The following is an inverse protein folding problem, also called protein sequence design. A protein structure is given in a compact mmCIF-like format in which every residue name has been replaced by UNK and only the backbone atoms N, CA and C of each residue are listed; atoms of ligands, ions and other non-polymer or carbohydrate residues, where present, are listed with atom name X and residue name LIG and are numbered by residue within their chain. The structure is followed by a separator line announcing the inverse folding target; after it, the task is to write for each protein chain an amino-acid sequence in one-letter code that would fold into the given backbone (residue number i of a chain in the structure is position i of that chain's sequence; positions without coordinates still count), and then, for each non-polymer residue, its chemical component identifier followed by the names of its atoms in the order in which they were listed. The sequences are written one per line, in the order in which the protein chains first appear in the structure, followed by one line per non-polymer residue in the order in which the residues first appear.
data_IF_681540734493
#
_entry.id   IF_681540734493
#
_cell.length_a   1.000
_cell.length_b   1.000
_cell.length_c   1.000
_cell.angle_alpha   90.00
_cell.angle_beta   90.00
_cell.angle_gamma   90.00
#
_symmetry.space_group_name_H-M   'P 1'
#
loop_
_entity.id
_entity.type
_entity.pdbx_description
1 polymer ?
#
# COMPACT_ATOMS: atom_id res chain seq x y z
N UNK A 1 -53.95 -21.34 -73.56
CA UNK A 1 -52.51 -21.07 -72.91
C UNK A 1 -52.11 -20.01 -71.35
N UNK A 2 -51.74 -20.44 -70.80
CA UNK A 2 -51.24 -20.77 -69.92
C UNK A 2 -50.55 -19.68 -69.66
N UNK A 3 -50.52 -18.12 -68.47
CA UNK A 3 -49.68 -17.42 -68.27
C UNK A 3 -49.43 -17.47 -66.77
N UNK A 4 -47.99 -17.55 -66.09
CA UNK A 4 -47.65 -17.45 -64.85
C UNK A 4 -47.24 -16.35 -64.66
N UNK A 5 -47.57 -16.00 -63.51
CA UNK A 5 -47.12 -14.84 -63.06
C UNK A 5 -45.73 -14.94 -61.57
N UNK A 6 -44.46 -14.51 -61.82
CA UNK A 6 -43.36 -15.03 -61.64
C UNK A 6 -43.54 -13.77 -60.05
N UNK A 7 -42.89 -13.78 -59.45
CA UNK A 7 -42.91 -12.97 -58.21
C UNK A 7 -41.50 -12.65 -57.65
N UNK A 8 -41.01 -12.09 -58.05
CA UNK A 8 -39.43 -11.62 -57.57
C UNK A 8 -39.41 -11.08 -55.99
N UNK A 9 -39.17 -11.84 -54.91
CA UNK A 9 -38.36 -11.28 -53.96
C UNK A 9 -37.63 -10.41 -53.76
N UNK A 10 -37.58 -8.97 -53.24
CA UNK A 10 -37.30 -8.02 -53.27
C UNK A 10 -36.19 -8.45 -52.06
N UNK A 11 -34.66 -8.84 -51.76
CA UNK A 11 -33.81 -8.58 -50.42
C UNK A 11 -33.73 -7.10 -50.14
N UNK A 12 -33.81 -6.78 -49.33
CA UNK A 12 -33.32 -5.77 -48.56
C UNK A 12 -32.69 -5.79 -47.70
N UNK A 13 -31.33 -5.31 -48.41
CA UNK A 13 -29.85 -5.45 -47.63
C UNK A 13 -29.67 -4.80 -46.37
N UNK A 14 -30.04 -5.09 -45.14
CA UNK A 14 -29.81 -3.93 -44.10
C UNK A 14 -28.00 -4.12 -43.59
N UNK A 15 -27.58 -2.72 -43.81
CA UNK A 15 -26.24 -2.78 -43.70
C UNK A 15 -26.35 -1.65 -42.29
N UNK A 16 -25.90 -3.01 -40.76
CA UNK A 16 -25.81 -2.42 -39.50
C UNK A 16 -24.28 -2.20 -39.45
N UNK A 17 -25.12 -0.73 -39.16
CA UNK A 17 -23.65 0.08 -39.31
C UNK A 17 -23.51 -0.42 -37.80
N UNK A 18 -22.52 -1.33 -37.13
CA UNK A 18 -21.89 -1.36 -35.91
C UNK A 18 -20.73 0.23 -35.26
N UNK A 19 -21.75 1.00 -34.72
CA UNK A 19 -20.94 2.15 -34.06
C UNK A 19 -20.28 0.69 -32.85
N UNK A 20 -19.19 1.21 -32.78
CA UNK A 20 -18.20 0.90 -31.75
C UNK A 20 -18.10 1.96 -31.10
N UNK A 21 -18.42 2.10 -29.96
CA UNK A 21 -18.30 3.09 -29.30
C UNK A 21 -16.77 2.97 -28.84
N UNK A 22 -16.00 3.52 -28.87
CA UNK A 22 -14.77 3.98 -27.87
C UNK A 22 -14.92 4.54 -26.98
N UNK A 23 -14.60 3.80 -25.60
CA UNK A 23 -14.58 3.54 -24.09
C UNK A 23 -13.49 5.12 -24.60
N UNK A 24 -14.13 6.27 -23.84
CA UNK A 24 -13.39 7.84 -23.87
C UNK A 24 -12.36 6.62 -22.74
N UNK A 25 -10.98 6.59 -22.95
CA UNK A 25 -10.14 6.68 -21.66
C UNK A 25 -9.86 7.73 -20.90
N UNK A 26 -10.33 7.49 -19.41
CA UNK A 26 -10.35 8.50 -18.96
C UNK A 26 -9.12 8.92 -18.45
N UNK A 27 -8.53 10.13 -18.61
CA UNK A 27 -7.28 10.50 -18.33
C UNK A 27 -6.90 11.09 -16.94
N UNK A 28 -6.46 10.27 -16.41
CA UNK A 28 -5.86 11.09 -14.46
C UNK A 28 -4.96 12.34 -14.89
N UNK A 29 -5.48 13.19 -14.21
CA UNK A 29 -4.45 14.50 -13.90
C UNK A 29 -4.26 14.69 -12.71
N UNK A 30 -3.41 15.59 -12.51
CA UNK A 30 -2.87 16.31 -11.44
C UNK A 30 -3.56 17.80 -11.25
N UNK A 31 -3.95 18.08 -9.93
CA UNK A 31 -4.43 19.67 -9.91
C UNK A 31 -2.76 20.18 -9.74
N UNK A 32 -2.46 21.08 -10.24
CA UNK A 32 -1.24 22.29 -9.97
C UNK A 32 -1.22 23.53 -10.42
N UNK A 33 -0.21 24.17 -9.72
CA UNK A 33 -0.24 25.86 -9.79
C UNK A 33 -0.82 26.85 -9.29
N UNK A 34 -1.59 26.19 -7.76
CA UNK A 34 -2.37 26.75 -7.00
C UNK A 34 -0.99 27.32 -6.16
N UNK A 35 -1.41 28.55 -5.59
CA UNK A 35 -0.85 29.25 -4.61
C UNK A 35 -0.94 28.74 -3.39
N UNK A 36 0.02 28.86 -2.47
CA UNK A 36 -0.21 28.83 -0.79
C UNK A 36 -1.16 29.08 -0.19
N UNK A 37 -2.34 28.34 0.12
CA UNK A 37 -3.61 28.38 0.60
C UNK A 37 -4.52 29.22 0.18
N UNK A 38 -4.32 28.70 -1.41
CA UNK A 38 -5.69 28.95 -2.67
C UNK A 38 -5.87 27.06 -2.78
N UNK A 39 -7.18 27.67 -3.69
CA UNK A 39 -7.68 25.69 -3.55
C UNK A 39 -8.13 25.92 -4.91
N UNK A 40 -8.58 24.65 -6.17
CA UNK A 40 -9.22 24.86 -7.03
C UNK A 40 -10.55 24.57 -6.98
N UNK A 41 -11.52 25.64 -7.45
CA UNK A 41 -13.14 25.45 -7.41
C UNK A 41 -13.40 24.01 -8.75
N UNK A 42 -14.61 23.36 -8.09
CA UNK A 42 -14.86 22.33 -8.93
C UNK A 42 -16.32 23.06 -8.93
N UNK A 43 -16.67 23.21 -10.35
CA UNK A 43 -18.02 23.96 -11.06
C UNK A 43 -18.68 23.21 -11.36
N UNK A 44 -20.26 23.79 -11.43
CA UNK A 44 -21.77 22.72 -11.98
C UNK A 44 -21.17 22.89 -13.12
N UNK A 45 -20.72 23.88 -13.89
CA UNK A 45 -20.64 23.70 -15.33
C UNK A 45 -19.08 24.55 -15.88
N UNK A 46 -18.90 24.13 -16.70
CA UNK A 46 -17.48 24.75 -17.46
C UNK A 46 -17.66 25.88 -18.17
N UNK A 47 -17.80 26.65 -17.01
CA UNK A 47 -16.98 27.95 -16.82
C UNK A 47 -17.18 28.74 -15.70
N UNK A 48 -15.92 29.92 -15.56
CA UNK A 48 -15.74 30.61 -14.57
C UNK A 48 -17.02 31.08 -13.51
N UNK A 49 -18.22 31.52 -14.05
CA UNK A 49 -19.54 32.17 -13.46
C UNK A 49 -20.27 30.73 -13.08
N UNK A 50 -20.38 29.45 -13.10
CA UNK A 50 -20.98 28.40 -12.88
C UNK A 50 -21.11 28.40 -11.49
N UNK A 51 -21.81 27.66 -10.31
CA UNK A 51 -21.73 27.37 -9.20
C UNK A 51 -20.54 27.19 -8.74
N UNK A 52 -20.34 27.07 -8.02
CA UNK A 52 -18.96 26.87 -6.98
C UNK A 52 -19.50 25.46 -6.12
N UNK A 53 -19.59 24.39 -6.44
CA UNK A 53 -19.97 23.18 -5.50
C UNK A 53 -18.69 22.81 -4.83
N UNK A 54 -18.21 23.08 -4.50
CA UNK A 54 -16.72 22.68 -3.54
C UNK A 54 -15.14 23.04 -4.54
N UNK A 55 -14.42 22.18 -4.00
CA UNK A 55 -12.77 22.67 -3.96
C UNK A 55 -11.84 21.55 -4.18
N UNK A 56 -10.37 21.73 -4.62
CA UNK A 56 -9.51 20.79 -4.88
C UNK A 56 -8.62 21.31 -4.22
N UNK A 57 -7.54 20.42 -3.93
CA UNK A 57 -6.39 21.07 -3.10
C UNK A 57 -5.50 21.17 -4.19
N UNK A 58 -4.33 21.51 -4.04
CA UNK A 58 -2.75 21.47 -5.05
C UNK A 58 -2.33 19.65 -4.85
N UNK A 59 -1.66 19.27 -5.97
CA UNK A 59 -1.18 17.78 -6.18
C UNK A 59 -2.70 16.79 -6.19
N UNK A 60 -4.15 17.44 -5.95
CA UNK A 60 -5.38 16.20 -5.91
C UNK A 60 -5.25 15.77 -7.43
N UNK A 61 -5.58 14.18 -7.49
CA UNK A 61 -5.49 13.58 -8.84
C UNK A 61 -6.93 13.20 -9.08
N UNK A 62 -7.77 13.94 -9.93
CA UNK A 62 -8.73 13.52 -10.95
C UNK A 62 -8.81 12.65 -12.41
N UNK A 63 -9.51 12.20 -12.24
CA UNK A 63 -10.41 11.00 -13.44
C UNK A 63 -10.49 11.81 -14.28
N UNK A 64 -10.31 12.62 -15.79
CA UNK A 64 -10.81 13.66 -16.28
C UNK A 64 -11.66 12.80 -17.30
N UNK A 65 -13.13 12.87 -17.11
CA UNK A 65 -14.08 11.74 -17.68
C UNK A 65 -14.36 12.34 -19.33
N UNK A 66 -14.43 13.81 -19.42
CA UNK A 66 -13.99 14.25 -20.89
C UNK A 66 -13.54 16.00 -20.66
N UNK A 67 -13.92 16.52 -22.03
CA UNK A 67 -13.31 18.16 -21.79
C UNK A 67 -14.60 18.76 -22.39
N UNK A 68 -14.81 20.32 -22.21
CA UNK A 68 -15.98 20.94 -23.08
C UNK A 68 -14.79 21.22 -24.79
N UNK A 69 -16.13 21.44 -25.62
CA UNK A 69 -15.39 22.00 -26.59
C UNK A 69 -14.25 22.54 -26.65
N UNK A 70 -14.06 23.50 -25.74
CA UNK A 70 -12.83 24.65 -26.06
C UNK A 70 -11.58 24.47 -25.51
N UNK A 71 -11.95 22.82 -24.76
CA UNK A 71 -10.56 22.22 -24.13
C UNK A 71 -10.16 23.21 -22.70
N UNK A 72 -10.43 24.17 -22.47
CA UNK A 72 -10.67 24.61 -21.25
C UNK A 72 -11.23 24.33 -19.71
N UNK A 73 -11.88 23.72 -19.71
CA UNK A 73 -12.79 22.87 -18.65
C UNK A 73 -12.63 21.49 -18.86
N UNK A 74 -12.35 20.72 -17.81
CA UNK A 74 -12.62 18.91 -17.76
C UNK A 74 -13.59 18.67 -17.08
N UNK A 75 -14.23 17.88 -17.10
CA UNK A 75 -15.56 17.01 -16.33
C UNK A 75 -14.83 16.16 -15.68
N UNK A 76 -15.05 16.29 -14.30
CA UNK A 76 -14.54 15.30 -13.29
C UNK A 76 -15.63 14.56 -12.76
N UNK A 77 -15.70 13.41 -11.93
CA UNK A 77 -16.69 12.57 -11.01
C UNK A 77 -16.06 13.51 -9.75
N UNK A 78 -16.92 14.14 -9.02
CA UNK A 78 -16.75 14.98 -7.77
C UNK A 78 -17.88 14.17 -6.80
N UNK A 79 -17.73 14.17 -5.63
CA UNK A 79 -18.77 13.70 -4.57
C UNK A 79 -19.87 13.09 -5.04
N UNK A 80 -19.81 11.95 -5.85
CA UNK A 80 -20.89 11.31 -6.43
C UNK A 80 -22.00 12.27 -7.41
N UNK A 81 -21.28 13.32 -7.96
CA UNK A 81 -21.97 13.96 -8.85
C UNK A 81 -20.95 14.18 -10.02
N UNK A 82 -21.10 14.78 -11.15
CA UNK A 82 -20.21 15.26 -12.05
C UNK A 82 -19.82 16.97 -12.10
N UNK A 83 -18.41 17.08 -12.32
CA UNK A 83 -17.94 18.60 -11.40
C UNK A 83 -17.60 19.02 -12.82
N UNK A 84 -16.82 20.42 -13.50
CA UNK A 84 -15.68 20.91 -13.64
C UNK A 84 -14.92 21.36 -13.61
N UNK A 85 -13.61 21.19 -13.85
CA UNK A 85 -12.45 22.07 -13.30
C UNK A 85 -11.44 23.41 -14.46
N UNK A 86 -11.04 23.57 -14.00
CA UNK A 86 -10.26 24.79 -15.22
C UNK A 86 -9.04 23.87 -15.78
N UNK A 87 -8.59 23.33 -16.78
CA UNK A 87 -7.64 22.42 -17.37
C UNK A 87 -6.23 23.46 -17.34
N UNK A 88 -6.34 24.65 -16.82
CA UNK A 88 -5.24 25.84 -16.57
C UNK A 88 -4.33 24.99 -15.16
N UNK A 89 -5.39 24.21 -14.19
CA UNK A 89 -4.69 24.06 -13.05
C UNK A 89 -4.50 22.40 -13.08
N UNK A 90 -4.62 21.36 -14.73
CA UNK A 90 -4.23 20.10 -14.77
C UNK A 90 -2.87 20.16 -15.55
N UNK A 91 -1.85 19.24 -14.65
CA UNK A 91 -1.12 18.99 -15.48
C UNK A 91 -1.09 17.89 -15.82
N UNK A 92 -0.74 17.43 -17.09
CA UNK A 92 -0.66 15.51 -17.44
C UNK A 92 0.59 15.12 -16.47
N UNK A 93 -0.24 14.71 -15.02
CA UNK A 93 1.06 13.69 -15.01
C UNK A 93 0.62 12.71 -15.45
N UNK A 94 1.70 11.74 -15.99
CA UNK A 94 1.83 10.49 -16.17
C UNK A 94 0.83 9.62 -14.86
N UNK A 95 -0.20 9.00 -14.82
CA UNK A 95 -0.44 8.43 -13.46
C UNK A 95 0.69 8.07 -12.67
N UNK A 96 0.75 8.14 -11.61
CA UNK A 96 2.01 7.64 -10.69
C UNK A 96 1.60 6.09 -10.70
N UNK A 97 2.48 5.29 -11.98
CA UNK A 97 2.95 4.19 -11.95
C UNK A 97 2.87 3.25 -10.84
N UNK A 98 1.05 2.94 -10.44
CA UNK A 98 0.92 1.91 -9.40
C UNK A 98 1.72 0.41 -10.66
N UNK A 99 2.00 0.07 -9.60
CA UNK A 99 2.94 -1.61 -10.35
C UNK A 99 2.63 -2.35 -9.33
N UNK A 100 2.26 -3.90 -9.68
CA UNK A 100 2.21 -5.02 -8.72
C UNK A 100 3.80 -4.64 -7.73
N UNK A 101 3.80 -4.70 -6.89
CA UNK A 101 4.84 -4.98 -5.62
C UNK A 101 4.39 -3.22 -4.93
N UNK A 102 5.63 -2.82 -4.04
CA UNK A 102 5.91 -1.88 -3.31
C UNK A 102 5.45 -0.12 -3.80
N UNK A 103 4.66 0.22 -3.80
CA UNK A 103 4.21 1.72 -3.89
C UNK A 103 4.08 2.22 -3.05
N UNK A 104 3.68 3.53 -2.83
CA UNK A 104 3.65 5.03 -1.89
C UNK A 104 2.30 5.45 -2.15
N UNK A 105 1.99 5.75 -1.27
CA UNK A 105 0.27 6.98 -1.09
C UNK A 105 0.73 8.41 -1.44
N UNK A 106 0.55 8.78 -2.74
CA UNK A 106 0.86 10.20 -3.46
C UNK A 106 0.17 10.65 -3.53
N UNK A 107 -0.02 12.61 -3.15
CA UNK A 107 -0.91 13.20 -3.87
C UNK A 107 -2.46 13.11 -2.93
N UNK A 108 -1.91 13.08 -1.63
CA UNK A 108 -3.26 13.02 -0.33
C UNK A 108 -2.55 14.76 0.34
N UNK A 109 -3.89 15.36 0.87
CA UNK A 109 -3.87 16.71 1.02
C UNK A 109 -3.02 16.18 2.92
N UNK A 110 -2.29 17.14 3.73
CA UNK A 110 -2.25 17.19 4.87
C UNK A 110 -3.73 16.90 5.95
N UNK A 111 -4.57 17.63 5.59
CA UNK A 111 -5.43 17.83 5.94
C UNK A 111 -7.07 17.35 5.62
N UNK A 112 -6.79 16.49 4.55
CA UNK A 112 -7.70 15.54 3.91
C UNK A 112 -8.62 15.49 4.41
N UNK A 113 -10.35 15.64 4.31
CA UNK A 113 -11.24 15.09 4.94
C UNK A 113 -11.64 13.90 5.14
N UNK A 114 -11.26 12.78 4.36
CA UNK A 114 -11.51 11.25 4.15
C UNK A 114 -10.45 10.72 5.60
N UNK A 115 -9.37 11.69 5.61
CA UNK A 115 -7.81 11.72 6.26
C UNK A 115 -7.44 11.01 5.92
N UNK A 116 -7.19 10.81 4.58
CA UNK A 116 -6.60 10.19 3.29
C UNK A 116 -6.74 9.49 1.90
N UNK A 117 -6.22 8.72 1.14
CA UNK A 117 -6.89 7.85 0.19
C UNK A 117 -7.21 6.58 1.05
N UNK A 118 -8.72 7.09 0.65
CA UNK A 118 -9.80 5.91 0.90
C UNK A 118 -9.24 4.32 0.46
N UNK A 119 -9.67 3.40 1.84
CA UNK A 119 -9.57 2.17 1.19
C UNK A 119 -10.98 1.52 1.16
N UNK A 120 -10.99 0.71 0.01
CA UNK A 120 -12.73 0.62 0.01
C UNK A 120 -12.35 -1.39 -0.03
N UNK A 121 -13.58 -1.88 0.21
CA UNK A 121 -13.80 -3.30 0.17
C UNK A 121 -14.07 -3.54 -1.24
N UNK A 122 -14.22 -2.74 -2.67
CA UNK A 122 -14.16 -3.48 -3.99
C UNK A 122 -13.75 -2.34 -4.59
N UNK A 123 -13.03 -2.49 -6.09
CA UNK A 123 -12.64 -2.36 -6.94
C UNK A 123 -13.49 -1.30 -7.77
N UNK A 124 -13.85 -0.36 -7.06
CA UNK A 124 -14.72 0.77 -7.33
C UNK A 124 -15.69 1.94 -6.01
N UNK A 125 -16.10 3.32 -6.55
CA UNK A 125 -16.44 4.13 -5.62
C UNK A 125 -17.50 3.46 -4.66
N UNK A 126 -18.38 2.63 -5.70
CA UNK A 126 -19.68 1.95 -4.76
C UNK A 126 -19.38 1.75 -3.79
N UNK A 127 -17.98 0.78 -3.59
CA UNK A 127 -17.98 -0.19 -2.37
C UNK A 127 -17.73 0.87 -1.40
N UNK A 128 -18.05 0.22 0.23
CA UNK A 128 -17.62 0.85 1.38
C UNK A 128 -16.50 1.22 1.69
N UNK A 129 -16.08 2.68 1.74
CA UNK A 129 -14.96 2.81 2.55
C UNK A 129 -14.53 2.08 3.84
N UNK A 130 -13.53 0.97 4.16
CA UNK A 130 -13.22 0.49 5.40
C UNK A 130 -11.99 1.25 5.61
N UNK A 131 -11.18 1.96 5.13
CA UNK A 131 -10.07 3.18 6.40
C UNK A 131 -9.94 4.36 5.09
N UNK A 132 -8.93 4.52 5.50
CA UNK A 132 -7.87 5.66 4.65
C UNK A 132 -6.25 5.58 5.40
N UNK A 133 -5.51 5.54 3.95
CA UNK A 133 -4.31 5.59 3.81
C UNK A 133 -3.98 7.04 3.83
N UNK A 134 -2.87 7.66 4.70
CA UNK A 134 -2.36 9.55 4.62
C UNK A 134 -1.37 9.36 3.43
N UNK A 135 -0.72 10.17 2.99
CA UNK A 135 0.35 10.63 2.27
C UNK A 135 1.03 9.65 2.96
N UNK A 136 2.46 9.77 1.59
CA UNK A 136 3.51 8.73 1.93
C UNK A 136 3.66 7.24 2.64
N UNK A 137 2.34 7.16 2.87
CA UNK A 137 1.89 5.23 3.27
C UNK A 137 2.72 4.55 2.42
N UNK A 138 3.37 4.02 2.89
CA UNK A 138 3.77 2.71 1.87
C UNK A 138 2.51 1.93 2.03
N UNK A 139 2.51 0.62 0.85
CA UNK A 139 1.30 -0.57 1.03
C UNK A 139 1.94 -1.06 -0.70
N UNK A 140 1.61 -2.50 -0.52
CA UNK A 140 1.87 -3.71 -1.77
C UNK A 140 0.74 -3.92 -1.94
N UNK A 141 0.64 -3.24 -3.51
CA UNK A 141 -0.25 -3.80 -4.50
C UNK A 141 -0.02 -5.05 -4.87
N UNK A 142 -1.12 -5.98 -4.55
CA UNK A 142 -1.28 -7.55 -5.11
C UNK A 142 -1.82 -7.62 -5.96
N UNK A 143 -2.33 -6.58 -6.46
CA UNK A 143 -3.43 -7.13 -7.98
C UNK A 143 -4.06 -5.62 -8.16
N UNK A 144 -3.82 -5.84 -9.70
CA UNK A 144 -4.56 -4.41 -10.57
C UNK A 144 -6.22 -4.72 -10.94
N UNK A 145 -7.24 -4.27 -11.07
CA UNK A 145 -8.66 -4.55 -11.24
C UNK A 145 -8.51 -4.25 -12.95
N UNK A 146 -9.84 -5.09 -13.64
CA UNK A 146 -9.87 -4.86 -14.95
C UNK A 146 -10.04 -3.28 -14.69
N UNK A 147 -9.05 -3.24 -16.11
CA UNK A 147 -9.28 -0.96 -16.31
C UNK A 147 -8.08 -0.80 -15.87
N UNK A 148 -7.28 -1.32 -14.72
CA UNK A 148 -6.14 -0.74 -13.99
C UNK A 148 -6.25 0.64 -13.06
N UNK A 149 -7.35 0.91 -12.77
CA UNK A 149 -8.03 2.50 -11.94
C UNK A 149 -7.62 2.13 -10.75
N UNK A 150 -7.68 0.96 -10.23
CA UNK A 150 -7.91 0.32 -9.19
C UNK A 150 -6.56 -0.47 -8.77
N UNK A 151 -6.16 -0.78 -7.63
CA UNK A 151 -5.48 -1.79 -7.30
C UNK A 151 -5.65 -2.41 -5.85
N UNK A 152 -5.68 -3.71 -5.71
CA UNK A 152 -5.98 -4.77 -4.38
C UNK A 152 -4.48 -4.38 -3.45
N UNK A 153 -4.62 -3.93 -2.60
CA UNK A 153 -3.88 -3.66 -1.19
C UNK A 153 -3.65 -4.46 -0.16
N UNK A 154 -2.80 -5.29 0.58
CA UNK A 154 -2.96 -5.50 1.99
C UNK A 154 -2.94 -4.64 2.75
N UNK A 155 -4.57 -4.37 3.41
CA UNK A 155 -5.27 -3.73 4.53
C UNK A 155 -5.67 -4.12 5.61
N UNK A 156 -5.54 -3.65 6.70
CA UNK A 156 -6.57 -4.37 7.47
C UNK A 156 -6.24 -5.97 8.16
N UNK A 157 -5.52 -6.31 8.00
CA UNK A 157 -5.62 -7.48 8.12
C UNK A 157 -6.44 -8.25 7.19
N UNK A 158 -6.49 -7.92 6.15
CA UNK A 158 -7.62 -8.47 4.99
C UNK A 158 -6.78 -7.42 3.84
N UNK A 159 -7.54 -7.79 2.54
CA UNK A 159 -7.67 -6.74 1.40
C UNK A 159 -8.05 -5.21 1.28
N UNK A 160 -7.86 -4.47 0.80
CA UNK A 160 -8.44 -3.53 0.43
C UNK A 160 -8.13 -3.09 -1.13
N UNK A 161 -9.29 -2.43 -1.40
CA UNK A 161 -8.96 -1.73 -2.83
C UNK A 161 -9.08 -0.17 -2.86
N UNK A 162 -7.76 0.38 -3.57
CA UNK A 162 -7.66 1.86 -3.63
C UNK A 162 -7.12 2.27 -5.41
N UNK A 163 -7.39 3.77 -5.36
CA UNK A 163 -7.69 4.07 -6.89
C UNK A 163 -6.30 4.62 -7.03
N UNK A 164 -5.55 3.40 -8.01
CA UNK A 164 -3.99 3.89 -8.53
C UNK A 164 -3.64 4.99 -9.24
N UNK A 165 -4.72 5.98 -8.96
CA UNK A 165 -4.23 7.06 -8.99
C UNK A 165 -3.43 8.52 -8.62
N UNK A 166 -3.93 7.75 -6.96
CA UNK A 166 -2.81 8.21 -5.67
C UNK A 166 -1.54 7.04 -5.49
N UNK A 167 -1.26 5.90 -6.21
CA UNK A 167 0.03 5.40 -5.91
C UNK A 167 0.63 5.14 -6.56
N UNK A 168 2.17 5.62 -6.27
CA UNK A 168 3.29 5.87 -6.97
C UNK A 168 4.36 4.53 -6.60
N UNK A 169 4.85 3.87 -7.71
CA UNK A 169 5.76 2.79 -7.70
C UNK A 169 7.18 3.23 -6.63
N UNK A 170 7.57 2.81 -5.88
CA UNK A 170 8.23 2.90 -4.89
C UNK A 170 9.81 3.55 -5.51
N UNK A 171 10.14 2.70 -6.18
CA UNK A 171 11.31 2.65 -7.17
C UNK A 171 11.34 4.20 -7.78
N UNK A 172 10.23 4.87 -8.69
CA UNK A 172 9.84 5.72 -8.95
C UNK A 172 9.94 7.26 -8.81
N UNK A 173 10.04 7.12 -7.27
CA UNK A 173 10.53 8.29 -6.45
C UNK A 173 11.35 8.91 -6.51
N UNK A 174 11.34 10.08 -6.83
CA UNK A 174 12.50 11.19 -6.76
C UNK A 174 13.28 11.00 -5.68
N UNK A 175 14.67 10.28 -5.62
CA UNK A 175 14.93 10.57 -4.28
C UNK A 175 15.02 12.06 -3.64
N UNK A 176 15.08 11.73 -2.28
CA UNK A 176 14.69 13.12 -1.51
C UNK A 176 16.03 13.73 -1.68
N UNK A 177 15.99 15.15 -1.47
CA UNK A 177 17.19 16.49 -1.39
C UNK A 177 18.53 15.63 -1.24
N UNK A 178 19.02 14.52 -0.84
CA UNK A 178 20.32 14.06 -0.85
C UNK A 178 20.87 12.97 -1.58
N UNK A 179 20.02 12.65 -2.62
CA UNK A 179 20.16 11.64 -3.55
C UNK A 179 20.37 10.81 -3.48
N UNK A 180 19.25 9.72 -1.97
CA UNK A 180 19.41 8.52 -2.00
C UNK A 180 17.97 7.79 -2.15
N UNK A 181 17.84 6.64 -2.55
CA UNK A 181 16.56 5.91 -2.70
C UNK A 181 16.23 5.25 -1.52
N UNK A 182 14.93 5.78 -0.87
CA UNK A 182 14.74 5.27 0.53
C UNK A 182 14.14 4.24 0.60
N UNK A 183 14.26 3.41 -0.23
CA UNK A 183 13.83 1.71 -0.57
C UNK A 183 15.02 1.33 -0.84
N UNK A 184 16.63 1.37 -1.09
CA UNK A 184 17.58 0.45 -1.22
C UNK A 184 18.39 0.75 -0.20
N UNK A 185 18.72 0.00 0.57
CA UNK A 185 19.80 0.26 1.73
C UNK A 185 20.93 -0.17 1.23
N UNK A 186 21.97 0.84 1.92
CA UNK A 186 23.74 1.24 1.87
C UNK A 186 23.98 -0.07 1.26
N UNK A 187 23.78 -1.37 1.73
CA UNK A 187 23.78 -2.63 0.56
C UNK A 187 23.90 -3.34 -0.73
N UNK A 188 22.93 -2.36 -0.95
CA UNK A 188 22.33 -2.44 -2.14
C UNK A 188 21.04 -2.92 -2.29
N UNK A 189 20.69 -3.71 -1.39
CA UNK A 189 19.42 -4.57 -0.73
C UNK A 189 18.14 -3.80 -1.04
N UNK A 190 17.28 -4.20 -1.42
CA UNK A 190 15.76 -3.22 -1.14
C UNK A 190 15.48 -3.52 0.23
N UNK A 191 14.41 -1.94 0.75
CA UNK A 191 13.78 -2.25 1.58
C UNK A 191 12.15 -2.46 1.55
N UNK A 192 11.26 -3.10 2.39
CA UNK A 192 11.57 -3.11 3.94
C UNK A 192 12.46 -4.93 4.17
N UNK A 193 13.21 -4.65 5.39
CA UNK A 193 13.99 -5.83 5.61
C UNK A 193 14.62 -5.63 6.92
N UNK A 194 14.89 -7.06 7.12
CA UNK A 194 15.26 -7.54 8.85
C UNK A 194 16.80 -7.35 8.69
N UNK A 195 17.32 -6.26 9.90
CA UNK A 195 18.59 -6.49 10.08
C UNK A 195 19.12 -7.06 11.55
N UNK A 196 20.55 -6.86 11.94
CA UNK A 196 20.55 -6.92 13.19
C UNK A 196 21.61 -5.97 13.67
N UNK A 197 21.29 -5.34 14.87
CA UNK A 197 22.07 -4.07 15.68
C UNK A 197 23.68 -5.11 15.75
N UNK A 198 24.27 -3.83 15.27
CA UNK A 198 26.05 -4.36 15.11
C UNK A 198 26.91 -3.20 15.27
N UNK A 199 28.08 -3.35 15.27
CA UNK A 199 28.71 -2.26 16.18
C UNK A 199 29.13 -2.10 17.25
N UNK A 200 27.89 -2.04 17.81
CA UNK A 200 27.14 -1.35 19.32
C UNK A 200 28.38 -2.52 20.58
N UNK A 201 29.09 -1.81 21.42
CA UNK A 201 29.65 -2.39 22.57
C UNK A 201 28.62 -3.35 23.16
N UNK A 202 29.87 -4.01 24.14
CA UNK A 202 28.80 -4.85 25.39
C UNK A 202 28.28 -3.56 26.51
N UNK A 203 27.02 -3.94 27.06
CA UNK A 203 26.48 -2.99 28.17
C UNK A 203 26.19 -0.94 26.80
N UNK A 204 26.43 -0.76 26.13
CA UNK A 204 26.06 -0.13 25.27
C UNK A 204 24.51 0.04 24.48
N UNK A 205 23.73 0.62 23.86
CA UNK A 205 22.74 0.78 22.93
C UNK A 205 23.10 1.25 21.97
N UNK A 206 22.45 0.79 21.03
CA UNK A 206 21.56 1.76 19.22
C UNK A 206 20.61 2.42 19.78
N UNK A 207 20.72 3.84 19.96
CA UNK A 207 19.53 4.57 20.24
C UNK A 207 18.47 5.17 18.94
N UNK A 208 17.36 4.66 19.48
CA UNK A 208 15.82 5.12 18.65
C UNK A 208 15.82 6.59 18.68
N UNK A 209 15.89 7.45 18.01
CA UNK A 209 15.50 8.90 17.86
C UNK A 209 14.08 9.26 16.95
N UNK A 210 13.52 10.19 17.17
CA UNK A 210 12.20 10.55 16.71
C UNK A 210 12.66 11.95 15.49
N UNK A 211 14.18 11.93 15.36
CA UNK A 211 14.53 12.24 13.67
C UNK A 211 15.95 11.70 12.88
N UNK A 212 16.00 11.70 12.09
CA UNK A 212 16.52 11.27 11.26
C UNK A 212 18.58 11.91 11.14
N UNK A 213 18.28 12.47 13.00
CA UNK A 213 19.67 12.93 13.17
C UNK A 213 20.17 12.43 14.24
N UNK A 214 21.63 13.19 15.11
CA UNK A 214 22.06 12.82 15.95
C UNK A 214 21.56 13.46 17.11
N UNK A 215 20.95 14.72 16.63
CA UNK A 215 20.46 15.55 17.41
C UNK A 215 18.60 15.44 18.37
N UNK A 216 18.23 14.61 17.36
CA UNK A 216 16.81 14.15 17.78
C UNK A 216 16.69 13.15 19.33
N UNK A 217 15.22 13.53 19.92
CA UNK A 217 15.02 12.78 20.97
C UNK A 217 15.36 11.34 21.07
N UNK A 218 15.78 11.12 22.16
CA UNK A 218 16.07 9.43 22.43
C UNK A 218 14.77 8.58 22.62
N UNK A 219 14.11 8.13 22.13
CA UNK A 219 12.50 7.03 21.92
C UNK A 219 12.86 5.93 22.58
N UNK A 220 13.93 5.44 22.40
CA UNK A 220 14.44 3.87 23.20
C UNK A 220 15.71 3.56 22.65
N UNK A 221 16.54 2.29 22.76
CA UNK A 221 17.94 1.73 22.33
C UNK A 221 17.72 0.47 22.43
N UNK A 222 18.71 0.04 21.27
CA UNK A 222 18.17 -1.39 20.96
C UNK A 222 19.42 -2.23 21.81
N UNK A 223 19.81 -2.77 21.91
CA UNK A 223 20.68 -3.75 22.58
C UNK A 223 21.68 -4.78 21.43
N UNK A 224 23.13 -4.64 21.22
CA UNK A 224 23.72 -5.32 20.59
C UNK A 224 23.35 -6.88 20.35
N UNK A 225 22.95 -7.31 19.15
CA UNK A 225 22.87 -8.26 18.39
C UNK A 225 20.69 -8.31 18.58
N UNK A 226 20.06 -7.25 18.79
CA UNK A 226 19.25 -7.30 18.53
C UNK A 226 18.58 -7.24 17.04
N UNK A 227 17.51 -8.03 17.14
CA UNK A 227 16.78 -8.05 15.83
C UNK A 227 16.11 -6.59 15.46
N UNK A 228 16.08 -5.93 14.11
CA UNK A 228 15.04 -4.48 13.14
C UNK A 228 14.77 -4.63 12.40
N UNK A 229 13.46 -4.91 12.32
CA UNK A 229 12.95 -4.23 10.78
C UNK A 229 13.24 -2.72 10.00
N UNK A 230 14.00 -2.79 8.93
CA UNK A 230 14.06 -0.90 8.88
C UNK A 230 12.91 -1.10 7.30
N UNK A 231 12.02 -0.27 7.34
CA UNK A 231 10.98 0.62 6.57
C UNK A 231 11.70 0.92 5.08
N UNK A 232 12.08 2.00 5.62
CA UNK A 232 12.60 2.36 4.52
C UNK A 232 13.95 3.48 4.66
N UNK A 233 15.05 3.56 4.26
CA UNK A 233 15.76 4.82 4.41
C UNK A 233 15.45 6.66 4.87
N UNK A 234 16.00 6.95 5.63
CA UNK A 234 15.72 8.50 5.47
C UNK A 234 16.57 9.56 5.28
N UNK A 235 16.91 10.68 5.60
CA UNK A 235 18.01 11.41 5.33
C UNK A 235 19.40 11.16 5.41
N UNK A 236 20.82 11.01 4.66
CA UNK A 236 21.62 10.32 5.19
C UNK A 236 21.57 8.92 5.68
N UNK A 237 22.89 8.28 6.26
CA UNK A 237 22.48 6.87 6.52
C UNK A 237 21.84 6.27 7.61
N UNK A 238 20.53 7.19 8.34
CA UNK A 238 19.67 6.56 8.63
C UNK A 238 18.15 5.74 8.23
N UNK A 239 17.91 4.90 8.67
CA UNK A 239 16.65 4.19 8.07
C UNK A 239 15.61 4.48 9.63
N UNK A 240 14.30 4.30 9.20
CA UNK A 240 13.28 4.34 9.51
C UNK A 240 12.81 2.54 10.63
N UNK A 241 12.58 2.71 11.67
CA UNK A 241 11.44 1.97 12.18
C UNK A 241 10.29 1.95 12.98
N UNK A 242 9.94 0.73 13.48
CA UNK A 242 8.47 1.13 14.11
C UNK A 242 9.49 0.44 15.73
N UNK A 243 9.73 1.63 16.53
CA UNK A 243 9.81 1.11 17.94
C UNK A 243 8.27 1.17 18.97
N UNK A 244 7.93 -0.06 19.63
CA UNK A 244 6.44 0.19 20.94
C UNK A 244 5.68 1.44 19.85
N UNK A 245 5.43 0.58 18.52
CA UNK A 245 4.10 1.51 17.81
C UNK A 245 4.49 2.97 17.41
N UNK A 246 5.79 3.34 17.53
CA UNK A 246 6.19 4.76 16.99
C UNK A 246 7.20 4.35 16.10
N UNK A 247 7.15 5.73 15.54
CA UNK A 247 7.84 5.66 13.88
C UNK A 247 9.01 6.32 14.92
N UNK A 248 10.84 5.65 14.92
CA UNK A 248 11.75 6.11 15.35
C UNK A 248 12.55 5.88 14.01
N UNK A 249 13.89 6.28 14.23
CA UNK A 249 15.25 6.48 13.19
C UNK A 249 16.28 5.58 13.88
N UNK A 250 16.65 4.77 13.19
CA UNK A 250 18.23 4.60 13.36
C UNK A 250 19.80 4.72 12.75
N UNK A 251 20.74 4.40 12.96
CA UNK A 251 21.80 5.13 12.28
C UNK A 251 22.19 3.64 11.59
N UNK A 252 21.98 3.01 10.27
CA UNK A 252 22.21 2.16 9.74
C UNK A 252 23.80 1.86 9.27
N UNK A 253 24.50 2.54 9.67
CA UNK A 253 26.32 1.88 9.90
C UNK A 253 25.98 1.31 11.30
N UNK A 254 25.10 0.82 12.23
CA UNK A 254 25.37 -0.03 13.35
C UNK A 254 24.19 -0.40 13.17
N UNK A 255 24.00 -1.37 11.97
CA UNK A 255 22.79 -2.60 11.59
C UNK A 255 23.67 -3.46 10.39
N UNK A 256 23.48 -4.73 10.61
CA UNK A 256 23.87 -5.91 9.03
C UNK A 256 22.40 -6.12 9.23
N UNK A 257 22.75 -6.22 7.44
CA UNK A 257 21.29 -7.20 6.41
C UNK A 257 21.32 -8.74 7.74
N UNK A 258 20.29 -9.04 7.89
CA UNK A 258 20.46 -10.64 8.66
C UNK A 258 20.17 -11.27 7.51
N UNK A 259 21.28 -11.96 7.65
CA UNK A 259 21.21 -13.42 6.33
C UNK A 259 20.03 -14.21 6.95
N UNK A 260 19.51 -14.69 5.82
CA UNK A 260 18.12 -15.51 5.85
C UNK A 260 18.46 -17.04 6.40
N UNK A 261 19.46 -17.34 6.54
CA UNK A 261 19.65 -18.57 6.40
C UNK A 261 20.17 -19.01 8.22
N UNK A 262 19.25 -19.60 8.82
CA UNK A 262 19.57 -20.22 10.07
C UNK A 262 20.91 -18.92 11.39
N UNK A 263 20.28 -18.30 12.12
CA UNK A 263 21.37 -18.04 12.91
C UNK A 263 20.28 -17.17 14.34
N UNK A 264 21.18 -16.67 15.40
CA UNK A 264 20.97 -16.12 16.53
C UNK A 264 19.44 -14.90 16.19
N UNK A 265 18.95 -15.26 14.91
CA UNK A 265 18.27 -13.59 14.31
C UNK A 265 16.76 -14.35 14.21
N UNK A 266 16.39 -15.92 13.63
CA UNK A 266 15.58 -16.12 13.09
C UNK A 266 15.20 -17.50 13.71
N UNK A 267 13.86 -17.91 13.56
CA UNK A 267 13.43 -19.24 13.87
C UNK A 267 12.68 -19.99 12.32
N UNK A 268 13.51 -20.49 11.69
CA UNK A 268 12.70 -21.23 10.70
C UNK A 268 12.52 -19.83 9.47
N UNK A 269 13.17 -18.80 9.17
CA UNK A 269 13.28 -17.69 8.33
C UNK A 269 12.51 -16.44 8.98
N UNK A 270 11.33 -16.80 10.11
CA UNK A 270 10.51 -15.64 11.14
C UNK A 270 11.92 -14.91 12.08
N UNK A 271 11.89 -13.99 11.69
CA UNK A 271 12.48 -13.16 12.69
C UNK A 271 12.25 -13.11 13.93
N UNK A 272 13.16 -13.56 15.04
CA UNK A 272 12.89 -12.93 16.30
C UNK A 272 12.63 -11.89 17.10
N UNK A 273 11.25 -11.54 17.70
CA UNK A 273 10.89 -10.23 18.27
C UNK A 273 9.67 -10.12 17.27
N UNK A 274 8.77 -10.55 15.87
CA UNK A 274 8.30 -10.33 15.33
C UNK A 274 7.22 -10.47 16.34
N UNK A 275 5.90 -9.54 15.66
CA UNK A 275 4.56 -9.52 16.15
C UNK A 275 3.56 -9.09 14.80
N UNK A 276 3.00 -10.16 14.71
CA UNK A 276 2.04 -9.75 13.37
C UNK A 276 0.55 -9.09 14.14
N UNK A 277 -0.54 -8.79 13.39
CA UNK A 277 -1.41 -7.84 14.24
C UNK A 277 -2.66 -7.94 12.66
N UNK A 278 -3.74 -8.77 12.89
CA UNK A 278 -4.91 -8.77 11.92
C UNK A 278 -6.16 -7.49 12.76
N UNK A 279 -6.64 -7.54 12.12
CA UNK A 279 -7.83 -6.05 12.78
C UNK A 279 -8.94 -6.64 12.56
N UNK A 280 -9.39 -7.61 11.58
CA UNK A 280 -10.46 -8.44 11.15
C UNK A 280 -10.89 -9.79 10.87
N UNK A 281 -10.58 -10.77 12.02
CA UNK A 281 -10.98 -10.40 13.03
C UNK A 281 -9.46 -10.09 14.17
N UNK A 282 -9.90 -9.41 14.79
CA UNK A 282 -8.53 -9.18 15.84
C UNK A 282 -7.93 -10.77 16.25
N UNK A 283 -6.40 -10.69 15.94
CA UNK A 283 -5.63 -11.19 16.14
C UNK A 283 -4.07 -11.04 16.31
N UNK A 284 -3.22 -11.40 17.27
CA UNK A 284 -1.99 -11.78 17.27
C UNK A 284 -1.05 -13.07 17.00
N UNK A 285 -0.49 -12.82 16.54
CA UNK A 285 0.76 -14.23 16.22
C UNK A 285 2.35 -13.64 16.47
N UNK A 286 2.72 -13.82 17.57
CA UNK A 286 4.55 -13.81 18.19
C UNK A 286 5.24 -14.50 18.10
N UNK A 287 6.72 -14.14 17.66
CA UNK A 287 7.46 -14.95 17.70
C UNK A 287 8.38 -13.97 18.67
N UNK A 288 8.63 -14.57 19.70
CA UNK A 288 9.15 -13.98 20.72
C UNK A 288 10.75 -14.31 20.30
N UNK A 289 11.96 -13.28 21.50
CA UNK A 289 13.23 -13.65 21.72
C UNK A 289 13.68 -14.82 22.23
N UNK A 290 12.63 -15.48 22.85
CA UNK A 290 12.99 -16.74 23.54
C UNK A 290 12.69 -17.97 22.69
N UNK A 291 12.23 -17.89 21.28
CA UNK A 291 11.69 -18.99 20.16
C UNK A 291 9.99 -19.03 20.72
N UNK A 292 10.03 -18.54 21.64
CA UNK A 292 8.38 -18.94 21.71
C UNK A 292 7.38 -18.35 20.52
N UNK A 293 6.55 -19.46 20.26
CA UNK A 293 5.56 -18.64 19.33
C UNK A 293 4.11 -18.95 19.88
N UNK A 294 2.88 -17.82 19.49
CA UNK A 294 1.75 -17.69 20.25
C UNK A 294 0.86 -17.29 18.99
N UNK A 295 -0.04 -17.53 18.77
CA UNK A 295 -1.62 -17.05 18.22
C UNK A 295 -2.33 -16.57 19.55
N UNK A 296 -3.01 -15.13 19.34
CA UNK A 296 -4.04 -15.33 20.07
C UNK A 296 -5.12 -14.57 19.72
N UNK A 297 -6.63 -14.96 19.74
CA UNK A 297 -7.66 -14.08 19.21
C UNK A 297 -8.38 -13.58 20.13
N UNK A 298 -9.30 -12.79 20.17
CA UNK A 298 -10.40 -12.26 21.25
C UNK A 298 -11.32 -13.29 21.52
N UNK A 299 -11.60 -13.94 20.36
CA UNK A 299 -12.54 -15.00 20.31
C UNK A 299 -12.25 -15.95 21.49
N UNK A 300 -11.48 -16.67 21.04
CA UNK A 300 -11.17 -18.26 21.37
C UNK A 300 -9.42 -17.76 22.48
N UNK A 301 -8.93 -17.04 22.63
CA UNK A 301 -8.02 -16.49 23.51
C UNK A 301 -6.78 -17.19 22.96
N UNK A 302 -5.65 -17.32 24.11
CA UNK A 302 -4.40 -17.53 23.23
C UNK A 302 -4.07 -19.25 23.02
N UNK A 303 -3.67 -19.70 21.96
CA UNK A 303 -3.38 -20.91 21.15
C UNK A 303 -1.85 -21.07 20.98
N UNK A 304 -0.94 -21.34 22.03
CA UNK A 304 0.37 -21.43 21.73
C UNK A 304 0.64 -22.57 20.82
N UNK A 305 1.91 -22.36 19.78
CA UNK A 305 2.28 -23.24 18.87
C UNK A 305 3.35 -23.48 19.36
N UNK A 306 3.24 -25.12 19.20
CA UNK A 306 4.57 -25.64 19.92
C UNK A 306 5.70 -26.42 18.45
N UNK A 307 5.31 -25.65 17.34
CA UNK A 307 6.24 -25.77 16.43
C UNK A 307 6.18 -25.44 14.97
N UNK A 308 6.94 -24.83 14.67
CA UNK A 308 6.86 -24.36 13.17
C UNK A 308 7.48 -25.27 12.40
N UNK A 309 6.81 -25.52 11.39
CA UNK A 309 7.49 -26.76 10.66
C UNK A 309 7.69 -26.50 9.09
N UNK A 310 8.40 -26.67 8.79
CA UNK A 310 8.28 -26.69 6.64
C UNK A 310 8.37 -25.19 6.63
N UNK A 311 9.23 -24.40 6.32
CA UNK A 311 9.38 -23.24 5.93
C UNK A 311 10.32 -22.92 4.61
N UNK A 312 9.77 -22.91 3.62
CA UNK A 312 11.00 -22.74 2.45
C UNK A 312 10.33 -21.13 1.58
N UNK A 313 11.78 -20.82 0.93
CA UNK A 313 11.75 -19.62 0.85
C UNK A 313 11.31 -19.08 -0.61
N UNK A 314 11.49 -18.00 -1.17
CA UNK A 314 11.03 -17.89 -2.75
C UNK A 314 11.80 -18.62 -3.19
N UNK A 315 11.15 -18.98 -4.98
CA UNK A 315 12.53 -19.08 -6.11
C UNK A 315 13.48 -18.18 -5.75
N UNK A 316 14.37 -18.01 -5.03
CA UNK A 316 15.20 -17.35 -4.88
C UNK A 316 16.40 -16.94 -4.07
N UNK A 317 15.71 -17.99 -3.12
CA UNK A 317 16.26 -17.35 -1.61
C UNK A 317 15.60 -16.24 -0.82
N UNK A 318 15.09 -16.43 0.58
CA UNK A 318 14.65 -15.28 1.25
C UNK A 318 13.22 -15.34 0.72
N UNK A 319 12.77 -14.14 1.56
CA UNK A 319 11.10 -13.60 1.52
C UNK A 319 10.34 -13.80 0.15
N UNK A 320 9.01 -13.97 0.17
CA UNK A 320 8.17 -14.79 0.93
C UNK A 320 7.92 -16.39 1.48
N UNK A 321 8.35 -16.48 2.90
CA UNK A 321 8.67 -17.59 3.82
C UNK A 321 7.42 -18.23 3.85
N UNK A 322 6.98 -19.46 3.13
CA UNK A 322 5.87 -20.20 3.89
C UNK A 322 6.27 -21.01 5.15
N UNK A 323 5.49 -21.39 6.12
CA UNK A 323 5.29 -22.25 6.87
C UNK A 323 3.71 -22.96 7.21
N UNK A 324 4.17 -24.05 7.96
CA UNK A 324 3.11 -24.86 8.92
C UNK A 324 3.42 -25.08 10.52
N UNK A 325 2.71 -24.51 10.94
CA UNK A 325 2.52 -24.85 12.72
C UNK A 325 1.06 -25.49 12.92
N UNK A 326 0.86 -26.79 13.33
CA UNK A 326 -0.04 -27.31 14.10
C UNK A 326 -1.34 -27.10 13.16
N UNK A 327 -2.49 -26.59 13.62
CA UNK A 327 -3.36 -26.25 12.85
C UNK A 327 -3.37 -24.70 12.20
N UNK A 328 -2.20 -24.41 11.90
CA UNK A 328 -2.03 -23.11 10.95
C UNK A 328 -1.25 -23.08 10.14
N UNK A 329 -1.08 -22.42 8.82
CA UNK A 329 -0.24 -22.56 7.81
C UNK A 329 -0.30 -21.51 7.10
N UNK A 330 0.69 -20.35 6.93
CA UNK A 330 0.97 -19.21 6.13
C UNK A 330 1.98 -18.80 5.32
N UNK A 331 1.94 -17.40 5.04
CA UNK A 331 3.53 -16.80 4.55
C UNK A 331 3.66 -15.66 4.99
N UNK A 332 4.49 -15.45 4.78
CA UNK A 332 5.08 -14.09 5.71
C UNK A 332 6.26 -13.67 4.63
N UNK A 333 5.92 -12.16 4.18
CA UNK A 333 6.60 -11.27 3.48
C UNK A 333 7.19 -10.33 3.80
N UNK A 334 8.52 -10.11 3.22
CA UNK A 334 8.71 -8.23 3.93
C UNK A 334 8.56 -7.42 2.92
N UNK A 335 7.34 -7.00 3.30
CA UNK A 335 6.61 -6.20 1.91
C UNK A 335 5.67 -5.32 3.12
N UNK A 336 5.67 -4.04 3.15
CA UNK A 336 5.00 -3.11 3.35
C UNK A 336 3.65 -3.04 3.68
N UNK A 337 3.06 -3.15 4.83
CA UNK A 337 1.39 -3.46 5.37
C UNK A 337 1.32 -2.03 6.08
N UNK A 338 -0.04 -1.66 6.04
CA UNK A 338 -0.85 -1.34 6.71
C UNK A 338 -2.06 -1.72 7.29
N UNK A 339 -1.99 -1.15 8.52
CA UNK A 339 -3.06 -1.62 9.63
C UNK A 339 -4.42 -0.84 9.64
N UNK A 340 -4.29 0.45 8.23
CA UNK A 340 -5.62 0.75 8.32
C UNK A 340 -5.85 1.67 9.46
N UNK A 341 -5.55 1.53 10.61
CA UNK A 341 -6.29 2.16 11.47
C UNK A 341 -5.19 3.00 12.63
N UNK A 342 -3.68 3.20 12.47
CA UNK A 342 -2.42 3.41 13.27
C UNK A 342 -1.60 3.96 11.85
N UNK A 343 -0.98 4.41 12.81
CA UNK A 343 0.71 5.67 12.25
C UNK A 343 1.91 4.68 11.70
N UNK A 344 1.44 3.42 12.28
CA UNK A 344 2.45 2.35 12.24
C UNK A 344 2.77 1.92 10.85
N UNK A 345 3.94 2.27 10.46
CA UNK A 345 4.86 1.61 9.13
C UNK A 345 5.28 0.11 9.67
N UNK A 346 4.72 -0.67 9.04
CA UNK A 346 4.88 -2.50 9.09
C UNK A 346 5.61 -2.78 8.25
N UNK A 347 6.84 -3.45 8.51
CA UNK A 347 7.86 -3.89 7.28
C UNK A 347 7.68 -5.50 6.92
N UNK A 348 6.78 -6.03 7.51
CA UNK A 348 6.23 -7.10 6.75
C UNK A 348 4.33 -7.28 7.09
N UNK A 349 4.67 -8.19 5.75
CA UNK A 349 3.01 -8.93 6.12
C UNK A 349 2.81 -10.33 5.77
N UNK A 350 1.55 -10.79 6.82
CA UNK A 350 1.22 -12.17 6.87
C UNK A 350 0.10 -12.56 6.16
N UNK A 351 0.23 -13.96 5.62
CA UNK A 351 -0.96 -14.30 5.29
C UNK A 351 -0.81 -15.41 6.12
N UNK A 352 -2.28 -16.09 6.82
CA UNK A 352 -2.13 -17.22 7.96
C UNK A 352 -3.71 -17.89 7.36
N UNK A 353 -3.42 -18.85 7.12
CA UNK A 353 -4.51 -19.90 7.29
C UNK A 353 -4.40 -20.40 8.49
N UNK A 354 -5.44 -20.52 9.43
CA UNK A 354 -6.07 -21.73 10.27
C UNK A 354 -6.84 -22.71 10.08
N UNK A 355 -7.31 -23.82 10.61
CA UNK A 355 -8.00 -24.62 10.50
C UNK A 355 -9.03 -24.51 11.56
N UNK A 356 -10.01 -24.71 11.26
CA UNK A 356 -11.15 -24.35 12.08
C UNK A 356 -12.00 -25.60 12.93
N UNK A 357 -12.07 -25.62 14.13
CA UNK A 357 -12.80 -27.08 14.56
C UNK A 357 -14.07 -26.95 14.09
N UNK A 358 -14.35 -28.27 13.62
CA UNK A 358 -15.39 -28.38 12.00
C UNK A 358 -15.05 -28.63 11.02
N UNK A 359 -13.85 -28.77 10.36
CA UNK A 359 -13.70 -29.12 9.46
C UNK A 359 -13.63 -28.23 8.22
N UNK A 360 -13.09 -26.95 8.57
CA UNK A 360 -13.03 -25.74 7.57
C UNK A 360 -11.81 -24.69 7.65
N UNK A 361 -11.29 -24.17 6.78
CA UNK A 361 -10.31 -23.41 7.41
C UNK A 361 -10.51 -21.87 6.82
N UNK A 362 -9.77 -21.03 7.53
CA UNK A 362 -10.12 -19.82 6.93
C UNK A 362 -8.54 -18.85 6.56
N UNK A 363 -8.69 -17.82 6.20
CA UNK A 363 -7.35 -17.06 5.86
C UNK A 363 -7.30 -15.83 6.53
N UNK A 364 -6.48 -15.20 7.20
CA UNK A 364 -6.66 -14.07 7.78
C UNK A 364 -5.00 -13.23 7.02
N UNK A 365 -5.21 -12.27 7.52
CA UNK A 365 -4.10 -11.13 6.93
C UNK A 365 -3.77 -10.17 8.05
N UNK A 366 -2.23 -10.06 8.08
CA UNK A 366 -2.08 -9.22 9.22
C UNK A 366 -0.51 -8.40 8.87
N UNK A 367 -0.52 -7.96 9.50
CA UNK A 367 0.64 -6.57 8.92
C UNK A 367 1.70 -7.12 10.19
N UNK A 368 3.31 -7.02 10.26
CA UNK A 368 4.03 -7.28 10.88
C UNK A 368 4.97 -6.62 11.42
N UNK A 369 6.13 -6.48 12.77
CA UNK A 369 6.97 -5.79 12.78
C UNK A 369 7.66 -6.52 13.71
N UNK A 370 9.21 -6.58 13.84
CA UNK A 370 9.83 -6.78 14.70
C UNK A 370 9.90 -5.54 15.97
N UNK A 371 9.61 -6.63 17.13
CA UNK A 371 9.40 -5.26 18.17
C UNK A 371 10.84 -5.63 19.93
#
# INVERSE_FOLDING_TARGET
MSRLFSAAHMSLLALSLTVSASAASAEMMEVVGIADGDTLNVRQGPSASSADIGDLEEHTMVEVLGRNFAQTWAQIQYRGQLGWVSTAYLASSAPPRAVIGVNVVTGIAADDPDGGLVVRGGAGTEFAAIGALRNETLVHVIQMAEGGTWAMIGFGGNVGWVSTAYLTAANTLSTPSDGVDPYIAPDGGPLPAVFTVTGVAAGDKLWVRDAPNITGTRLGGLSPNSVVSLNRRASGDWGQITLNGQIGYVHMGYVTRASEGGGNTTVNGFPLGLTCRGTEPFWTLTIAEDRTVEYTSLVNGADPITSLTQTTPSIGGGYPYTFGAQRYSGTLDQTACSDGMSDISYSMSLTLTRVINGGGSETLYGCCNVE
#
